data_IF_693260858849
#
_entry.id   IF_693260858849
#
_cell.length_a   1.000
_cell.length_b   1.000
_cell.length_c   1.000
_cell.angle_alpha   90.00
_cell.angle_beta   90.00
_cell.angle_gamma   90.00
#
_symmetry.space_group_name_H-M   'P 1'
#
loop_
_entity.id
_entity.type
_entity.pdbx_description
1 polymer ?
#
# COMPACT_ATOMS: atom_id res chain seq x y z
N UNK A 1 -57.16 77.99 -20.31
CA UNK A 1 -57.06 77.26 -21.08
C UNK A 1 -54.87 76.68 -20.73
N UNK A 2 -54.34 76.50 -19.12
CA UNK A 2 -53.54 76.90 -18.65
C UNK A 2 -52.92 75.45 -17.92
N UNK A 3 -53.88 74.25 -18.05
CA UNK A 3 -53.61 73.33 -17.09
C UNK A 3 -52.81 71.69 -17.51
N UNK A 4 -52.26 71.86 -18.65
CA UNK A 4 -51.87 70.72 -18.92
C UNK A 4 -49.98 71.11 -19.42
N UNK A 5 -49.32 72.57 -19.37
CA UNK A 5 -48.19 72.64 -19.49
C UNK A 5 -47.24 72.42 -18.49
N UNK A 6 -47.57 72.32 -17.19
CA UNK A 6 -47.05 72.21 -16.27
C UNK A 6 -46.86 70.91 -15.72
N UNK A 7 -46.97 69.82 -16.19
CA UNK A 7 -46.99 68.08 -15.62
C UNK A 7 -45.75 67.27 -17.13
N UNK A 8 -44.97 68.59 -17.81
CA UNK A 8 -44.05 67.51 -18.65
C UNK A 8 -42.38 67.84 -18.42
N UNK A 9 -42.34 68.13 -17.09
CA UNK A 9 -41.01 67.98 -16.62
C UNK A 9 -40.19 67.50 -15.42
N UNK A 10 -41.09 66.27 -14.88
CA UNK A 10 -40.51 65.70 -13.90
C UNK A 10 -39.71 64.32 -14.52
N UNK A 11 -38.51 64.71 -14.76
CA UNK A 11 -37.51 63.60 -14.57
C UNK A 11 -38.20 62.62 -13.64
N UNK A 12 -37.87 61.34 -13.40
CA UNK A 12 -38.13 60.35 -12.79
C UNK A 12 -36.92 60.40 -11.72
N UNK A 13 -36.95 60.08 -10.38
CA UNK A 13 -35.70 60.20 -9.44
C UNK A 13 -34.74 59.51 -9.72
N UNK A 14 -33.29 59.40 -9.31
CA UNK A 14 -32.46 58.85 -9.91
C UNK A 14 -32.61 57.20 -8.98
N UNK A 15 -32.69 56.03 -9.42
CA UNK A 15 -32.68 55.12 -8.66
C UNK A 15 -31.87 55.38 -7.51
N UNK A 16 -31.98 54.85 -6.20
CA UNK A 16 -31.51 55.46 -4.70
C UNK A 16 -30.16 54.13 -5.20
N UNK A 17 -29.17 54.65 -4.71
CA UNK A 17 -27.98 53.82 -5.06
C UNK A 17 -27.85 52.49 -4.25
N UNK A 18 -27.76 51.05 -5.28
CA UNK A 18 -28.24 49.83 -4.80
C UNK A 18 -26.96 49.57 -3.24
N UNK A 19 -26.84 49.69 -1.83
CA UNK A 19 -25.95 48.93 -1.10
C UNK A 19 -25.70 48.09 -0.90
N UNK A 20 -24.40 47.16 -1.42
CA UNK A 20 -23.59 46.22 -1.16
C UNK A 20 -23.45 45.70 -0.08
N UNK A 21 -23.96 45.10 0.36
CA UNK A 21 -24.06 44.67 1.94
C UNK A 21 -22.48 44.25 2.47
N UNK A 22 -21.62 44.77 3.15
CA UNK A 22 -19.91 44.65 3.17
C UNK A 22 -20.46 42.77 3.57
N UNK A 23 -21.64 42.48 3.82
CA UNK A 23 -21.91 41.00 4.48
C UNK A 23 -21.94 40.25 3.02
N UNK A 24 -22.49 40.52 1.80
CA UNK A 24 -21.99 39.94 0.68
C UNK A 24 -20.49 39.71 0.23
N UNK A 25 -20.18 40.70 0.22
CA UNK A 25 -18.67 41.13 -0.20
C UNK A 25 -17.80 39.69 0.94
N UNK A 26 -18.12 39.67 2.16
CA UNK A 26 -17.28 38.61 3.01
C UNK A 26 -17.42 37.18 2.99
N UNK A 27 -18.90 36.99 2.63
CA UNK A 27 -19.88 35.47 1.77
C UNK A 27 -18.93 35.27 0.53
N UNK A 28 -18.70 36.00 -0.34
CA UNK A 28 -18.14 36.09 -1.63
C UNK A 28 -16.62 35.83 -1.86
N UNK A 29 -15.95 36.42 -0.65
CA UNK A 29 -14.19 36.19 -0.13
C UNK A 29 -14.09 34.77 0.68
N UNK A 30 -15.28 34.37 1.16
CA UNK A 30 -14.89 32.84 1.68
C UNK A 30 -15.12 31.79 1.40
N UNK A 31 -16.52 32.18 0.14
CA UNK A 31 -16.68 31.24 -0.80
C UNK A 31 -15.42 30.81 -1.82
N UNK A 32 -14.72 31.93 -2.41
CA UNK A 32 -13.23 32.27 -3.10
C UNK A 32 -12.69 31.36 -2.48
N UNK A 33 -12.14 31.27 -0.91
CA UNK A 33 -10.73 30.53 -0.26
C UNK A 33 -11.41 29.51 -0.38
N UNK A 34 -12.60 29.00 0.13
CA UNK A 34 -13.12 27.44 0.09
C UNK A 34 -12.80 26.49 -1.30
N UNK A 35 -13.21 27.88 -2.00
CA UNK A 35 -13.33 26.63 -3.76
C UNK A 35 -11.55 26.34 -4.14
N UNK A 36 -10.69 27.54 -3.89
CA UNK A 36 -9.50 27.45 -4.02
C UNK A 36 -8.73 25.90 -3.16
N UNK A 37 -9.36 26.17 -1.77
CA UNK A 37 -8.32 24.79 -1.20
C UNK A 37 -8.53 23.82 -1.94
N UNK A 38 -10.03 23.35 -2.25
CA UNK A 38 -10.71 21.96 -2.81
C UNK A 38 -9.86 21.44 -3.85
N UNK A 39 -9.77 22.65 -4.83
CA UNK A 39 -8.89 22.60 -5.97
C UNK A 39 -7.60 22.27 -5.94
N UNK A 40 -6.81 22.80 -5.17
CA UNK A 40 -5.60 22.70 -4.57
C UNK A 40 -5.31 21.26 -4.12
N UNK A 41 -6.02 21.04 -2.76
CA UNK A 41 -6.14 19.45 -1.95
C UNK A 41 -6.64 18.28 -3.38
N UNK A 42 -7.16 18.33 -4.09
CA UNK A 42 -7.87 18.04 -5.16
C UNK A 42 -6.63 17.31 -5.83
N UNK A 43 -6.03 18.20 -6.73
CA UNK A 43 -4.86 18.01 -7.44
C UNK A 43 -3.40 17.42 -6.63
N UNK A 44 -3.36 18.08 -5.26
CA UNK A 44 -2.56 16.90 -4.78
C UNK A 44 -2.53 15.47 -4.13
N UNK A 45 -3.91 15.63 -3.82
CA UNK A 45 -4.28 13.88 -3.49
C UNK A 45 -4.17 13.36 -5.08
N UNK A 46 -4.45 13.68 -6.01
CA UNK A 46 -4.48 12.99 -7.22
C UNK A 46 -3.11 12.27 -7.72
N UNK A 47 -1.76 13.27 -7.08
CA UNK A 47 -0.69 12.53 -7.66
C UNK A 47 -0.15 12.06 -5.91
N UNK A 48 -0.68 12.06 -5.04
CA UNK A 48 0.31 11.44 -3.59
C UNK A 48 -0.84 10.03 -3.70
N UNK A 49 -2.24 9.71 -4.06
CA UNK A 49 -3.13 8.36 -3.94
C UNK A 49 -2.08 7.56 -4.87
N UNK A 50 -1.81 7.20 -5.75
CA UNK A 50 -1.44 6.63 -6.31
C UNK A 50 0.37 5.86 -6.36
N UNK A 51 0.94 6.96 -6.18
CA UNK A 51 2.46 6.77 -5.38
C UNK A 51 2.45 6.04 -4.06
N UNK A 52 1.24 6.32 -2.90
CA UNK A 52 1.34 5.78 -2.04
C UNK A 52 1.00 4.27 -2.12
N UNK A 53 -0.27 4.13 -2.99
CA UNK A 53 -0.51 2.81 -2.78
C UNK A 53 0.68 1.97 -3.29
N UNK A 54 1.68 2.41 -4.50
CA UNK A 54 2.72 1.47 -5.07
C UNK A 54 3.74 1.69 -3.80
N UNK A 55 3.87 2.68 -2.94
CA UNK A 55 5.04 2.13 -1.99
C UNK A 55 4.41 1.33 -0.72
N UNK A 56 3.07 1.01 -0.43
CA UNK A 56 2.57 0.31 0.57
C UNK A 56 3.26 -1.09 -0.09
N UNK A 57 2.53 -1.21 -1.64
CA UNK A 57 2.90 -2.40 -1.85
C UNK A 57 4.42 -3.30 -1.85
N UNK A 58 5.35 -1.66 -2.15
CA UNK A 58 6.43 -2.25 -2.11
C UNK A 58 7.10 -2.74 -0.39
N UNK A 59 6.36 -2.13 0.36
CA UNK A 59 6.52 -2.43 1.98
C UNK A 59 6.05 -3.31 2.30
N UNK A 60 5.14 -4.15 1.67
CA UNK A 60 4.81 -5.60 2.15
C UNK A 60 5.03 -6.33 1.21
N UNK A 61 5.89 -6.61 -0.21
CA UNK A 61 7.04 -7.12 -0.46
C UNK A 61 8.07 -7.39 0.24
N UNK A 62 8.45 -5.88 1.16
CA UNK A 62 9.80 -6.45 1.87
C UNK A 62 9.57 -6.82 2.68
N UNK A 63 8.34 -6.90 3.62
CA UNK A 63 8.42 -7.88 4.70
C UNK A 63 8.20 -9.52 4.32
N UNK A 64 7.20 -9.34 3.20
CA UNK A 64 7.21 -11.05 2.66
C UNK A 64 9.02 -11.76 2.40
N UNK A 65 9.68 -10.51 1.56
CA UNK A 65 11.22 -11.30 1.85
C UNK A 65 11.91 -11.46 3.18
N UNK A 66 11.45 -10.44 3.75
CA UNK A 66 12.16 -10.90 5.33
C UNK A 66 11.67 -11.81 6.32
N UNK A 67 10.09 -12.18 6.41
CA UNK A 67 9.96 -13.57 6.07
C UNK A 67 10.33 -14.22 5.88
N UNK A 68 10.70 -14.21 4.13
CA UNK A 68 11.22 -15.99 3.73
C UNK A 68 12.59 -15.75 4.78
N UNK A 69 13.38 -14.52 4.48
CA UNK A 69 14.76 -14.79 5.07
C UNK A 69 14.26 -15.98 6.27
N UNK A 70 13.78 -14.62 7.33
CA UNK A 70 13.66 -15.88 8.45
C UNK A 70 13.28 -16.58 8.39
N UNK A 71 12.06 -17.07 8.03
CA UNK A 71 12.13 -19.19 7.36
C UNK A 71 13.09 -20.10 6.90
N UNK A 72 14.13 -19.31 6.07
CA UNK A 72 15.46 -19.76 5.93
C UNK A 72 16.39 -19.99 7.08
N UNK A 73 16.39 -19.05 7.45
CA UNK A 73 16.93 -19.02 8.67
C UNK A 73 16.77 -20.03 9.78
N UNK A 74 15.44 -20.21 9.71
CA UNK A 74 14.70 -21.57 10.99
C UNK A 74 15.05 -22.83 9.88
N UNK A 75 15.35 -22.61 9.09
CA UNK A 75 15.29 -23.84 7.99
C UNK A 75 16.88 -24.22 8.18
N UNK A 76 17.43 -23.56 8.26
CA UNK A 76 19.51 -23.72 8.26
C UNK A 76 19.89 -24.11 10.00
N UNK A 77 19.10 -23.17 10.97
CA UNK A 77 19.52 -23.61 12.25
C UNK A 77 18.23 -25.56 12.49
N UNK A 78 17.40 -25.71 11.52
CA UNK A 78 16.84 -27.14 11.63
C UNK A 78 17.95 -27.70 10.99
N UNK A 79 18.24 -28.14 10.15
CA UNK A 79 19.63 -28.62 9.30
C UNK A 79 20.87 -28.93 10.54
N UNK A 80 21.06 -27.68 10.72
CA UNK A 80 22.53 -28.15 11.33
C UNK A 80 22.18 -28.93 12.37
N UNK A 81 21.28 -29.36 13.09
CA UNK A 81 20.58 -29.71 13.98
C UNK A 81 20.21 -31.20 13.78
N UNK A 82 20.09 -31.56 12.30
CA UNK A 82 19.25 -32.69 12.02
C UNK A 82 20.43 -33.36 10.77
N UNK A 83 21.69 -33.24 11.29
CA UNK A 83 22.24 -33.76 10.36
C UNK A 83 22.62 -33.28 8.67
N UNK A 84 21.97 -32.12 8.51
CA UNK A 84 22.15 -31.40 7.32
C UNK A 84 20.83 -31.83 6.58
N UNK A 85 20.12 -32.33 7.17
CA UNK A 85 18.32 -32.39 6.41
C UNK A 85 17.40 -31.32 6.89
N UNK A 86 16.73 -30.88 5.64
CA UNK A 86 16.23 -29.61 5.86
C UNK A 86 14.60 -30.36 6.08
N UNK A 87 13.93 -29.33 7.08
CA UNK A 87 12.69 -29.63 7.87
C UNK A 87 11.65 -30.72 6.47
N UNK A 88 10.96 -31.68 6.43
CA UNK A 88 9.64 -31.72 5.43
C UNK A 88 8.78 -30.95 5.25
N UNK A 89 8.31 -30.03 6.09
CA UNK A 89 7.37 -29.12 6.25
C UNK A 89 7.48 -27.51 7.07
N UNK A 90 7.31 -26.65 6.84
CA UNK A 90 7.43 -25.51 7.75
C UNK A 90 6.76 -25.68 9.31
N UNK A 91 6.06 -26.57 9.22
CA UNK A 91 5.15 -27.26 10.55
C UNK A 91 6.66 -27.80 11.63
N UNK A 92 7.37 -28.44 10.95
CA UNK A 92 8.59 -28.86 11.80
C UNK A 92 9.36 -28.08 12.59
N UNK A 93 9.10 -26.60 12.06
CA UNK A 93 9.96 -25.93 12.54
C UNK A 93 9.34 -25.08 14.02
N UNK A 94 8.08 -25.33 13.99
CA UNK A 94 7.45 -25.29 15.45
C UNK A 94 7.46 -26.51 16.29
N UNK A 95 8.03 -27.44 15.95
CA UNK A 95 8.25 -28.68 16.87
C UNK A 95 9.41 -28.09 18.16
N UNK A 96 9.15 -28.66 19.33
CA UNK A 96 10.12 -28.33 20.55
C UNK A 96 11.52 -28.83 20.12
N UNK A 97 12.29 -28.45 19.78
CA UNK A 97 13.64 -29.21 19.92
C UNK A 97 14.36 -29.07 21.18
N UNK A 98 15.69 -30.11 21.74
CA UNK A 98 16.36 -29.66 22.78
C UNK A 98 16.15 -28.68 23.59
N UNK A 99 16.79 -27.35 22.09
CA UNK A 99 17.23 -26.05 22.94
C UNK A 99 15.30 -24.80 23.02
N UNK A 100 14.06 -25.50 22.37
CA UNK A 100 12.92 -24.84 22.16
C UNK A 100 12.76 -25.11 20.67
N UNK A 101 11.77 -24.52 20.38
CA UNK A 101 11.32 -24.39 18.71
C UNK A 101 12.21 -23.20 17.95
N UNK A 102 12.16 -23.41 17.04
CA UNK A 102 13.08 -22.94 15.48
C UNK A 102 12.29 -21.86 15.33
N UNK A 103 10.78 -21.49 15.31
CA UNK A 103 10.22 -20.72 15.18
C UNK A 103 8.47 -20.93 16.26
N UNK A 104 8.49 -19.72 16.38
CA UNK A 104 7.46 -19.59 17.69
C UNK A 104 5.79 -19.54 16.83
N UNK A 105 6.20 -19.15 15.44
CA UNK A 105 4.48 -19.06 15.20
C UNK A 105 5.15 -18.47 13.14
N UNK A 106 4.71 -19.33 11.94
CA UNK A 106 4.82 -19.19 11.27
C UNK A 106 4.32 -17.92 10.37
N UNK A 107 4.80 -17.03 9.98
CA UNK A 107 4.38 -15.85 9.57
C UNK A 107 3.82 -15.96 7.99
N UNK A 108 2.21 -15.31 7.89
CA UNK A 108 1.83 -14.86 6.90
C UNK A 108 2.44 -13.84 5.94
N UNK A 109 2.03 -14.21 4.55
CA UNK A 109 2.27 -12.92 3.55
C UNK A 109 1.67 -11.54 3.84
N UNK A 110 2.08 -10.62 3.85
CA UNK A 110 1.15 -9.34 4.34
C UNK A 110 0.17 -8.95 3.31
N UNK A 111 0.99 -9.46 1.79
CA UNK A 111 0.20 -8.85 1.00
C UNK A 111 -0.94 -9.78 0.31
N UNK A 112 -0.91 -11.48 0.10
CA UNK A 112 -1.88 -12.34 0.10
C UNK A 112 -2.56 -12.74 1.34
N UNK A 113 -2.05 -12.81 2.12
CA UNK A 113 -2.40 -12.96 3.57
C UNK A 113 -2.52 -14.94 3.39
N UNK A 114 -2.01 -15.71 2.92
CA UNK A 114 -1.88 -17.34 2.32
C UNK A 114 -0.35 -17.54 3.00
N UNK A 115 -0.29 -18.54 3.89
CA UNK A 115 0.87 -19.61 4.07
C UNK A 115 1.90 -19.76 3.14
N UNK A 116 3.17 -19.44 3.40
CA UNK A 116 4.31 -19.64 2.52
C UNK A 116 3.97 -21.09 1.70
N UNK A 117 4.36 -21.23 0.61
CA UNK A 117 4.92 -22.55 -0.44
C UNK A 117 6.07 -22.92 0.44
N UNK A 118 6.07 -24.35 0.80
CA UNK A 118 7.41 -24.91 0.49
C UNK A 118 7.74 -26.19 0.24
N UNK A 119 8.72 -26.46 -0.13
CA UNK A 119 9.27 -27.51 -0.85
C UNK A 119 10.76 -27.90 -0.21
N UNK A 120 11.01 -28.76 -0.07
CA UNK A 120 12.21 -29.63 0.75
C UNK A 120 12.55 -30.75 -0.43
N UNK A 121 14.23 -30.45 -0.98
CA UNK A 121 14.42 -31.84 -1.73
C UNK A 121 16.20 -31.81 -0.37
N UNK A 122 15.53 -32.94 -0.21
CA UNK A 122 16.51 -34.44 0.55
C UNK A 122 16.86 -35.51 -0.37
N UNK A 123 17.74 -35.30 -1.25
CA UNK A 123 18.17 -36.49 -2.26
C UNK A 123 19.57 -36.15 -2.29
N UNK A 124 20.05 -37.80 -1.67
CA UNK A 124 21.19 -37.66 -1.49
C UNK A 124 22.80 -36.81 -1.07
N UNK A 125 23.70 -36.13 -1.99
CA UNK A 125 24.48 -35.15 -1.05
C UNK A 125 24.13 -33.68 -0.92
N UNK A 126 22.55 -33.50 -1.66
CA UNK A 126 22.75 -31.90 -2.29
C UNK A 126 20.69 -31.95 -1.37
N UNK A 127 21.16 -31.55 0.24
CA UNK A 127 19.76 -31.05 0.49
C UNK A 127 19.63 -29.43 0.04
N UNK A 128 18.62 -29.60 -0.17
CA UNK A 128 18.16 -27.68 -0.46
C UNK A 128 16.72 -27.70 -0.27
N UNK A 129 16.06 -26.17 0.19
CA UNK A 129 14.72 -25.99 -0.24
C UNK A 129 14.25 -24.72 -0.60
N UNK A 130 13.09 -24.63 -1.30
CA UNK A 130 12.47 -23.75 -1.72
C UNK A 130 11.09 -22.85 -0.94
N UNK A 131 11.40 -22.13 -0.06
CA UNK A 131 10.12 -21.05 0.31
C UNK A 131 9.48 -20.06 -0.73
N UNK A 132 7.81 -20.00 -0.93
CA UNK A 132 7.82 -18.89 -2.01
C UNK A 132 6.56 -18.48 -1.30
N UNK A 133 6.02 -17.44 -2.10
CA UNK A 133 4.89 -16.79 -1.96
C UNK A 133 3.87 -17.96 -1.87
N UNK A 134 2.95 -17.51 -1.32
CA UNK A 134 1.61 -18.62 -1.31
C UNK A 134 0.15 -18.71 -2.64
N UNK A 135 0.45 -16.90 -2.43
CA UNK A 135 -0.47 -17.19 -4.15
C UNK A 135 -0.06 -16.21 -5.22
N UNK A 136 -0.22 -16.61 -6.58
CA UNK A 136 0.58 -16.65 -7.28
C UNK A 136 -0.01 -15.29 -8.01
N UNK A 137 1.20 -14.09 -8.67
CA UNK A 137 1.12 -12.83 -8.58
C UNK A 137 0.66 -12.10 -7.75
N UNK A 138 0.62 -12.13 -6.25
CA UNK A 138 0.58 -11.63 -5.36
C UNK A 138 1.17 -10.04 -5.32
N UNK A 139 2.30 -10.02 -5.76
CA UNK A 139 3.22 -9.11 -5.53
C UNK A 139 3.43 -8.68 -6.89
N UNK A 140 2.29 -8.62 -8.10
CA UNK A 140 2.50 -8.00 -9.59
C UNK A 140 2.47 -6.12 -9.27
N UNK A 141 1.65 -6.20 -8.75
CA UNK A 141 1.55 -4.78 -8.49
C UNK A 141 2.55 -3.66 -8.28
N UNK A 142 3.57 -4.29 -7.40
CA UNK A 142 4.87 -3.47 -7.24
C UNK A 142 5.47 -3.39 -8.72
N UNK A 143 5.40 -3.74 -9.53
CA UNK A 143 6.35 -4.32 -10.71
C UNK A 143 7.71 -4.30 -10.70
N UNK A 144 8.10 -4.90 -9.52
CA UNK A 144 9.24 -5.59 -9.77
C UNK A 144 9.70 -7.14 -9.50
N UNK A 145 8.10 -7.43 -9.10
CA UNK A 145 8.36 -9.06 -9.30
C UNK A 145 7.74 -9.83 -11.07
N UNK A 146 8.40 -10.53 -11.27
CA UNK A 146 7.68 -11.50 -11.91
C UNK A 146 6.74 -11.96 -11.66
N UNK A 147 5.99 -13.06 -13.26
CA UNK A 147 5.17 -13.72 -12.85
C UNK A 147 4.99 -14.84 -11.95
N UNK A 148 4.23 -15.55 -11.10
CA UNK A 148 4.02 -16.76 -10.46
C UNK A 148 4.20 -16.56 -8.95
N UNK A 149 4.70 -17.47 -8.16
CA UNK A 149 5.13 -17.57 -7.43
C UNK A 149 6.15 -16.80 -6.46
N UNK A 150 5.93 -15.58 -6.63
CA UNK A 150 7.51 -14.47 -6.11
C UNK A 150 6.46 -13.65 -5.26
N UNK A 151 7.70 -13.31 -4.51
CA UNK A 151 9.02 -13.64 -4.30
C UNK A 151 9.65 -14.94 -3.44
N UNK A 152 10.43 -15.76 -4.27
CA UNK A 152 11.18 -17.20 -3.49
C UNK A 152 12.75 -16.93 -3.09
N UNK A 153 12.45 -17.66 -2.10
CA UNK A 153 13.79 -18.26 -1.56
C UNK A 153 15.13 -19.50 -1.51
N UNK A 154 15.60 -19.65 -2.19
CA UNK A 154 16.65 -20.60 -2.00
C UNK A 154 18.17 -20.64 -1.38
N UNK A 155 18.85 -21.37 -0.43
CA UNK A 155 20.00 -21.48 -0.08
C UNK A 155 20.86 -20.73 -1.07
N UNK A 156 20.43 -21.30 -2.21
CA UNK A 156 22.05 -21.03 -3.38
C UNK A 156 22.01 -19.78 -3.66
N UNK A 157 20.64 -19.50 -3.75
CA UNK A 157 20.20 -18.03 -4.77
C UNK A 157 19.99 -16.47 -4.09
N UNK A 158 19.68 -16.93 -2.57
CA UNK A 158 19.04 -16.16 -1.93
C UNK A 158 17.43 -15.94 -2.20
N UNK A 159 16.92 -14.53 -1.91
CA UNK A 159 15.94 -13.85 -2.65
C UNK A 159 15.57 -13.71 -4.00
N UNK A 160 14.79 -14.06 -4.76
CA UNK A 160 14.62 -14.80 -6.23
C UNK A 160 13.01 -13.76 -6.06
N UNK A 161 13.31 -12.43 -7.40
CA UNK A 161 12.34 -11.97 -7.70
C UNK A 161 11.96 -11.90 -8.76
N UNK A 162 12.55 -12.74 -10.04
CA UNK A 162 11.97 -13.27 -11.62
C UNK A 162 12.58 -14.49 -11.82
#
# INVERSE_FOLDING_TARGET
>A
MDNQYQNSGQVPPPPPPAKMSWVIILLAVLATICFFTIIVVGILAAIIMPNFQRARAQGMLAACESNLKNLATACEMYAADNKGYYPDSLDDLLKSSQFGSYMRTIPRCPCCREPYKYSAVNKDMHHTFTIQCGEMDAHRATGIVGNGHFPKYTPEKGIERR
#
